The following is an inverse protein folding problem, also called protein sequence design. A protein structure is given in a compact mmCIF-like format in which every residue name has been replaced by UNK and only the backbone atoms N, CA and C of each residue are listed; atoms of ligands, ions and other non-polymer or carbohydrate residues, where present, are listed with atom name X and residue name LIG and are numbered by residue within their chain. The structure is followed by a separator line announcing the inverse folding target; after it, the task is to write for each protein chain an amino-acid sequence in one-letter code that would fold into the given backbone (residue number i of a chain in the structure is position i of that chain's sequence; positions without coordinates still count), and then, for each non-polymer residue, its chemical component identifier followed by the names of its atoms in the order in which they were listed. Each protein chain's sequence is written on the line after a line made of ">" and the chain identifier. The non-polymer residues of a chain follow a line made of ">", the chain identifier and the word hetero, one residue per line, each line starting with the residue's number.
data_IF_564989599274
#
_entry.id   IF_564989599274
#
_cell.length_a   1.000
_cell.length_b   1.000
_cell.length_c   1.000
_cell.angle_alpha   90.00
_cell.angle_beta   90.00
_cell.angle_gamma   90.00
#
_symmetry.space_group_name_H-M   'P 1'
#
loop_
_entity.id
_entity.type
_entity.pdbx_description
1 polymer ?
#
# COMPACT_ATOMS: atom_id res chain seq x y z
N UNK A 1 -65.12 -28.37 9.20
CA UNK A 1 -65.23 -29.27 10.22
C UNK A 1 -64.87 -30.45 9.47
N UNK A 2 -63.91 -31.59 10.10
CA UNK A 2 -63.31 -33.00 9.81
C UNK A 2 -63.18 -33.42 8.49
N UNK A 3 -61.51 -33.61 8.38
CA UNK A 3 -61.40 -35.10 8.08
C UNK A 3 -62.23 -36.44 7.53
N UNK A 4 -61.58 -37.53 7.09
CA UNK A 4 -59.81 -37.43 6.94
C UNK A 4 -60.53 -39.04 5.57
N UNK A 5 -59.45 -38.74 4.99
CA UNK A 5 -58.78 -40.45 4.77
C UNK A 5 -57.56 -40.60 3.85
N UNK A 6 -56.79 -41.96 4.70
CA UNK A 6 -55.93 -42.09 4.08
C UNK A 6 -56.13 -42.88 2.54
N UNK A 7 -55.08 -43.20 1.51
CA UNK A 7 -54.82 -44.88 1.15
C UNK A 7 -54.19 -44.63 -0.44
N UNK A 8 -52.72 -44.99 -0.51
CA UNK A 8 -52.06 -46.00 -1.42
C UNK A 8 -50.64 -46.56 -1.26
N UNK A 9 -50.80 -47.37 -1.20
CA UNK A 9 -50.50 -49.13 -1.44
C UNK A 9 -49.44 -49.25 -2.14
N UNK A 10 -48.71 -49.88 -0.93
CA UNK A 10 -47.66 -50.80 -1.59
C UNK A 10 -48.67 -52.17 -1.94
N UNK A 11 -48.23 -52.58 -2.77
CA UNK A 11 -46.47 -53.79 -3.21
C UNK A 11 -45.69 -53.73 -4.32
N UNK A 12 -44.91 -54.72 -4.65
CA UNK A 12 -44.10 -55.90 -4.28
C UNK A 12 -43.13 -56.12 -4.98
N UNK A 13 -42.12 -56.82 -4.42
CA UNK A 13 -40.61 -57.22 -4.59
C UNK A 13 -41.20 -58.54 -5.86
N UNK A 14 -39.77 -58.64 -6.25
CA UNK A 14 -39.48 -60.21 -6.18
C UNK A 14 -37.70 -60.32 -6.60
N UNK A 15 -37.79 -61.59 -6.08
CA UNK A 15 -36.45 -61.91 -4.94
C UNK A 15 -35.16 -62.51 -6.09
N UNK A 16 -34.03 -62.70 -5.15
CA UNK A 16 -32.88 -63.04 -5.35
C UNK A 16 -31.98 -64.39 -6.18
N UNK A 17 -30.99 -63.96 -7.31
CA UNK A 17 -29.60 -64.87 -7.58
C UNK A 17 -28.47 -64.31 -7.54
N UNK A 18 -27.91 -65.06 -6.54
CA UNK A 18 -26.92 -66.12 -6.46
C UNK A 18 -26.09 -65.88 -7.58
N UNK A 19 -24.80 -65.07 -7.35
CA UNK A 19 -23.79 -65.76 -6.68
C UNK A 19 -22.83 -66.63 -7.87
N UNK A 20 -21.24 -66.08 -7.81
CA UNK A 20 -20.15 -66.92 -8.79
C UNK A 20 -19.49 -66.34 -9.18
N UNK A 21 -18.65 -65.40 -9.26
CA UNK A 21 -17.39 -66.14 -9.59
C UNK A 21 -16.00 -65.15 -9.77
N UNK A 22 -15.18 -65.20 -8.57
CA UNK A 22 -13.59 -64.69 -9.28
C UNK A 22 -13.00 -63.29 -8.78
N UNK A 23 -12.39 -63.53 -7.79
CA UNK A 23 -11.27 -62.70 -7.31
C UNK A 23 -10.92 -61.26 -7.32
N UNK A 24 -10.56 -60.74 -6.17
CA UNK A 24 -10.09 -59.83 -5.52
C UNK A 24 -8.71 -59.02 -6.50
N UNK A 25 -8.48 -57.67 -5.56
CA UNK A 25 -9.13 -56.64 -4.47
C UNK A 25 -8.56 -55.25 -5.70
N UNK A 26 -8.89 -54.21 -4.83
CA UNK A 26 -9.28 -52.95 -4.99
C UNK A 26 -7.74 -52.71 -5.52
N UNK A 27 -7.61 -50.96 -5.72
CA UNK A 27 -7.46 -49.98 -5.05
C UNK A 27 -7.92 -48.89 -5.68
N UNK A 28 -8.88 -47.80 -4.62
CA UNK A 28 -8.70 -46.85 -4.44
C UNK A 28 -9.02 -45.76 -5.79
N UNK A 29 -10.07 -45.37 -6.14
CA UNK A 29 -10.35 -44.08 -6.84
C UNK A 29 -11.53 -43.42 -7.09
N UNK A 30 -11.92 -42.81 -5.74
CA UNK A 30 -12.62 -42.22 -5.54
C UNK A 30 -12.41 -40.51 -6.46
N UNK A 31 -13.47 -40.53 -7.50
CA UNK A 31 -13.52 -39.09 -7.80
C UNK A 31 -14.58 -38.58 -7.79
N UNK A 32 -14.48 -37.69 -7.25
CA UNK A 32 -15.36 -36.58 -6.89
C UNK A 32 -14.67 -35.37 -7.26
N UNK A 33 -14.29 -34.51 -8.60
CA UNK A 33 -14.21 -33.30 -8.93
C UNK A 33 -15.61 -32.22 -8.99
N UNK A 34 -15.35 -31.64 -7.88
CA UNK A 34 -15.36 -30.46 -7.35
C UNK A 34 -14.47 -29.48 -7.07
N UNK A 35 -14.22 -28.94 -7.93
CA UNK A 35 -13.83 -27.33 -7.69
C UNK A 35 -12.89 -27.63 -6.74
N UNK A 36 -11.42 -27.48 -7.52
CA UNK A 36 -10.24 -26.81 -7.36
C UNK A 36 -10.59 -25.00 -7.21
N UNK A 37 -11.06 -24.71 -5.85
CA UNK A 37 -10.39 -23.49 -5.56
C UNK A 37 -9.23 -23.34 -5.79
N UNK A 38 -8.71 -22.60 -7.14
CA UNK A 38 -7.35 -22.00 -7.64
C UNK A 38 -6.99 -20.76 -6.42
N UNK A 39 -6.54 -21.42 -4.48
CA UNK A 39 -6.27 -20.88 -4.12
C UNK A 39 -4.76 -20.53 -4.98
N UNK A 40 -4.43 -20.14 -5.97
CA UNK A 40 -3.29 -19.38 -6.08
C UNK A 40 -2.46 -19.06 -4.77
N UNK A 41 -2.05 -19.81 -4.38
CA UNK A 41 -0.87 -19.60 -3.03
C UNK A 41 0.02 -18.48 -4.23
N UNK A 42 -0.43 -17.25 -3.95
CA UNK A 42 0.61 -16.30 -4.97
C UNK A 42 2.38 -17.15 -4.41
N UNK A 43 2.71 -17.39 -5.25
CA UNK A 43 3.97 -17.51 -4.64
C UNK A 43 4.66 -16.47 -3.77
N UNK A 44 5.88 -16.53 -2.84
CA UNK A 44 6.51 -16.00 -2.25
C UNK A 44 7.33 -14.67 -3.17
N UNK A 45 6.39 -13.61 -3.78
CA UNK A 45 6.80 -12.57 -4.58
C UNK A 45 6.58 -11.27 -3.51
N UNK A 46 7.94 -11.22 -3.52
CA UNK A 46 8.35 -10.16 -3.26
C UNK A 46 7.30 -9.12 -3.81
N UNK A 47 6.26 -8.23 -2.64
CA UNK A 47 5.62 -7.56 -3.08
C UNK A 47 6.26 -6.45 -3.74
N UNK A 48 5.64 -5.36 -4.56
CA UNK A 48 6.15 -4.12 -4.64
C UNK A 48 6.87 -3.21 -3.70
N UNK A 49 6.45 -3.16 -2.57
CA UNK A 49 6.73 -2.36 -1.20
C UNK A 49 7.50 -3.30 -0.72
N UNK A 50 7.90 -4.87 -1.10
CA UNK A 50 9.09 -5.12 -0.21
C UNK A 50 10.49 -4.83 -1.34
N UNK A 51 9.88 -4.54 -2.37
CA UNK A 51 11.14 -4.43 -3.14
C UNK A 51 11.64 -3.22 -3.09
N UNK A 52 10.73 -2.13 -2.75
CA UNK A 52 10.91 -0.30 -2.23
C UNK A 52 11.75 -0.48 -1.00
N UNK A 53 11.30 -1.64 -0.33
CA UNK A 53 11.68 -0.97 1.18
C UNK A 53 12.73 -1.84 1.30
N UNK A 54 13.44 -3.53 0.59
CA UNK A 54 14.74 -3.56 0.35
C UNK A 54 16.06 -3.07 -0.55
N UNK A 55 15.23 -2.09 -1.11
CA UNK A 55 15.78 -1.04 -1.99
C UNK A 55 16.60 -1.20 -3.13
N UNK A 56 15.87 -2.51 -3.67
CA UNK A 56 16.11 -3.35 -4.45
C UNK A 56 15.03 -2.79 -5.88
N UNK A 57 16.61 -1.61 -6.61
CA UNK A 57 15.98 -0.89 -7.95
C UNK A 57 15.77 -1.78 -9.31
N UNK A 58 16.02 -3.35 -9.23
CA UNK A 58 16.11 -3.88 -10.47
C UNK A 58 14.77 -4.55 -10.45
N UNK A 59 14.56 -4.72 -8.97
CA UNK A 59 13.28 -5.88 -8.51
C UNK A 59 12.01 -4.99 -8.44
N UNK A 60 12.33 -3.78 -8.76
CA UNK A 60 11.20 -2.66 -8.81
C UNK A 60 10.85 -2.24 -9.84
N UNK A 61 12.08 -2.44 -10.97
CA UNK A 61 11.72 -2.33 -12.11
C UNK A 61 10.90 -3.75 -12.96
N UNK A 62 11.37 -4.43 -12.13
CA UNK A 62 11.15 -6.07 -12.69
C UNK A 62 9.24 -6.56 -12.10
N UNK A 63 9.32 -5.92 -11.22
CA UNK A 63 7.45 -6.23 -10.48
C UNK A 63 6.43 -4.87 -11.59
N UNK A 64 6.89 -3.92 -11.65
CA UNK A 64 6.34 -3.09 -11.99
C UNK A 64 6.06 -3.35 -13.89
N UNK A 65 7.00 -4.03 -14.19
CA UNK A 65 7.08 -4.32 -15.88
C UNK A 65 6.14 -6.04 -15.83
N UNK A 66 6.42 -6.47 -14.47
CA UNK A 66 5.36 -7.48 -14.10
C UNK A 66 3.46 -7.39 -13.96
N UNK A 67 3.38 -6.16 -14.14
CA UNK A 67 1.88 -5.83 -14.05
C UNK A 67 1.46 -5.02 -12.61
N UNK A 68 2.66 -5.07 -11.98
CA UNK A 68 1.95 -4.68 -10.27
C UNK A 68 1.45 -3.61 -10.21
N UNK A 69 0.27 -3.67 -8.84
CA UNK A 69 -0.36 -1.79 -9.24
C UNK A 69 0.32 -1.29 -8.22
N UNK A 70 0.58 -0.18 -8.88
CA UNK A 70 1.92 1.22 -8.21
C UNK A 70 0.85 1.78 -7.54
N UNK A 71 -1.07 1.48 -6.83
CA UNK A 71 -1.90 2.07 -6.21
C UNK A 71 -2.22 1.22 -5.15
N UNK A 72 -1.65 0.01 -5.08
CA UNK A 72 -1.54 -0.83 -4.00
C UNK A 72 -1.82 0.18 -2.88
N UNK A 73 -2.55 -0.42 -1.62
CA UNK A 73 -1.89 0.12 -0.16
C UNK A 73 -2.17 -0.89 0.88
N UNK A 74 -1.21 -0.92 2.03
CA UNK A 74 -1.19 -1.84 2.92
C UNK A 74 -1.72 -0.85 4.16
N UNK A 75 -1.80 -2.13 4.64
CA UNK A 75 -2.76 -2.21 5.90
C UNK A 75 -2.57 -1.23 7.01
N UNK A 76 -1.77 0.11 6.32
CA UNK A 76 -1.65 1.49 7.00
C UNK A 76 -1.90 2.52 5.34
N UNK A 77 -2.90 2.20 5.04
CA UNK A 77 -3.14 2.87 3.52
C UNK A 77 -2.06 3.16 2.93
N UNK A 78 -0.68 3.21 2.88
CA UNK A 78 0.57 3.32 2.54
C UNK A 78 0.95 2.54 0.81
N UNK A 79 0.83 3.45 0.46
CA UNK A 79 1.60 3.36 -1.50
C UNK A 79 2.92 2.79 -1.50
N UNK A 80 3.07 2.15 -2.72
CA UNK A 80 4.22 1.99 -3.18
C UNK A 80 5.47 3.29 -2.81
N UNK A 81 4.58 4.67 -3.29
CA UNK A 81 5.61 5.54 -3.18
C UNK A 81 5.86 6.39 -1.84
N UNK A 82 4.54 5.91 -0.90
CA UNK A 82 5.07 6.47 0.57
C UNK A 82 6.10 5.48 0.92
N UNK A 83 6.56 4.30 0.18
CA UNK A 83 7.50 3.61 1.05
C UNK A 83 8.51 4.08 0.38
N UNK A 84 8.79 3.99 -1.10
CA UNK A 84 10.19 4.69 -1.79
C UNK A 84 10.26 6.15 -0.86
N UNK A 85 9.07 6.88 -0.86
CA UNK A 85 9.63 8.43 -0.16
C UNK A 85 10.39 8.02 1.21
N UNK A 86 10.27 7.11 1.92
CA UNK A 86 10.46 6.79 3.26
C UNK A 86 11.65 6.07 3.41
N UNK A 87 12.04 4.75 2.46
CA UNK A 87 13.20 3.99 3.06
C UNK A 87 13.92 4.48 1.72
N UNK A 88 13.72 4.63 0.81
CA UNK A 88 14.74 5.17 -0.75
C UNK A 88 14.84 6.40 -0.82
N UNK A 89 15.83 7.14 -1.10
CA UNK A 89 16.30 8.77 -0.55
C UNK A 89 16.45 8.96 -2.92
N UNK A 90 16.05 8.13 -3.48
CA UNK A 90 16.54 7.42 -4.98
C UNK A 90 15.36 8.18 -5.65
N UNK A 91 16.07 9.18 -6.71
CA UNK A 91 15.26 9.94 -7.31
C UNK A 91 14.68 9.13 -8.05
N UNK A 92 15.39 8.20 -8.90
CA UNK A 92 14.98 6.89 -9.96
C UNK A 92 13.81 6.07 -9.51
N UNK A 93 13.64 6.00 -8.27
CA UNK A 93 12.54 4.72 -8.04
C UNK A 93 11.47 5.38 -7.98
N UNK A 94 11.40 6.79 -7.33
CA UNK A 94 10.31 7.53 -6.93
C UNK A 94 9.63 8.02 -8.55
N UNK A 95 10.52 8.95 -9.23
CA UNK A 95 10.21 8.72 -10.72
C UNK A 95 9.66 7.82 -11.59
N UNK A 96 10.15 6.69 -11.42
CA UNK A 96 9.90 5.05 -11.81
C UNK A 96 8.08 4.95 -11.90
N UNK A 97 8.10 5.31 -10.31
CA UNK A 97 6.81 4.67 -9.42
C UNK A 97 5.52 6.17 -9.95
N UNK A 98 6.11 7.08 -10.24
CA UNK A 98 5.55 8.13 -10.61
C UNK A 98 5.15 8.36 -12.35
N UNK A 99 5.90 8.14 -13.04
CA UNK A 99 5.60 7.98 -14.86
C UNK A 99 4.99 6.83 -14.54
N UNK A 100 4.61 5.49 -13.93
CA UNK A 100 3.80 4.50 -13.73
C UNK A 100 2.56 5.19 -13.41
N UNK A 101 1.96 5.85 -12.92
CA UNK A 101 1.10 6.78 -12.44
C UNK A 101 0.93 6.10 -10.90
N UNK A 102 1.79 6.37 -10.26
CA UNK A 102 1.43 6.79 -8.38
C UNK A 102 1.02 7.87 -8.39
N UNK A 103 -0.10 7.89 -7.63
CA UNK A 103 -0.66 9.16 -6.84
C UNK A 103 0.42 9.81 -5.92
N UNK A 104 0.54 10.80 -6.13
CA UNK A 104 2.09 11.80 -5.95
C UNK A 104 1.17 12.32 -4.39
N UNK A 105 -0.23 12.39 -4.57
CA UNK A 105 -0.45 13.29 -3.03
C UNK A 105 -1.27 12.24 -2.45
N UNK A 106 -1.18 11.00 -2.69
CA UNK A 106 -1.86 9.83 -1.89
C UNK A 106 -1.90 10.24 -0.47
N UNK A 107 -2.39 9.53 0.44
CA UNK A 107 -2.94 9.64 1.79
C UNK A 107 -2.48 8.70 2.99
N UNK A 108 -1.84 8.15 3.37
CA UNK A 108 -1.92 7.14 4.41
C UNK A 108 -2.85 7.36 5.54
N UNK A 109 -2.85 6.38 6.37
CA UNK A 109 -3.75 6.48 8.04
C UNK A 109 -3.73 7.69 8.46
N UNK A 110 -2.33 8.16 8.46
CA UNK A 110 -2.14 9.86 9.35
C UNK A 110 -3.14 10.87 8.59
N UNK A 111 -3.18 10.88 7.12
CA UNK A 111 -2.88 11.37 6.25
C UNK A 111 -1.75 12.15 5.88
N UNK A 112 -0.60 11.49 6.08
CA UNK A 112 0.79 11.82 5.29
C UNK A 112 0.54 11.42 4.14
N UNK A 113 1.34 12.38 3.31
CA UNK A 113 1.41 12.06 1.94
C UNK A 113 3.03 11.70 1.73
N UNK A 114 3.55 11.38 0.54
CA UNK A 114 4.91 11.00 0.31
C UNK A 114 5.85 11.89 0.54
N UNK A 115 5.55 13.27 0.29
CA UNK A 115 6.24 14.49 0.72
C UNK A 115 6.48 14.92 2.16
N UNK A 116 5.81 14.43 3.20
CA UNK A 116 5.50 13.86 4.51
C UNK A 116 6.75 13.59 5.33
N UNK A 117 6.92 12.17 4.50
CA UNK A 117 7.64 11.47 4.72
C UNK A 117 9.25 11.60 4.18
N UNK A 118 8.75 11.41 3.05
CA UNK A 118 10.38 11.98 2.12
C UNK A 118 10.83 13.04 3.11
N UNK A 119 10.50 14.07 3.47
CA UNK A 119 10.99 15.36 4.34
C UNK A 119 11.42 14.73 5.93
N UNK A 120 10.44 13.97 6.48
CA UNK A 120 10.91 13.79 7.81
C UNK A 120 12.49 12.80 8.11
N UNK A 121 12.82 12.24 6.41
CA UNK A 121 13.98 11.17 5.96
C UNK A 121 15.29 12.19 5.44
N UNK A 122 15.27 13.78 5.30
CA UNK A 122 15.29 14.69 4.94
C UNK A 122 16.06 14.38 3.39
N UNK A 123 14.97 12.69 2.92
CA UNK A 123 15.38 12.41 1.60
C UNK A 123 15.41 13.06 0.07
N UNK A 124 15.99 14.46 0.24
CA UNK A 124 16.26 15.34 -1.05
C UNK A 124 15.91 14.96 -2.06
N UNK A 125 16.48 13.73 -2.61
CA UNK A 125 16.36 13.21 -4.40
C UNK A 125 14.71 12.77 -4.81
N UNK A 126 14.12 11.85 -3.39
CA UNK A 126 12.85 11.19 -3.32
C UNK A 126 12.13 12.90 -3.27
N UNK A 127 12.54 13.88 -2.78
CA UNK A 127 11.65 15.43 -2.26
C UNK A 127 11.47 16.28 -3.71
N UNK A 128 12.52 16.50 -4.18
CA UNK A 128 12.81 16.90 -5.65
C UNK A 128 12.08 15.85 -6.90
N UNK A 129 12.01 14.62 -6.96
CA UNK A 129 11.30 14.13 -7.57
C UNK A 129 9.83 14.51 -7.36
N UNK A 130 9.03 14.17 -6.22
CA UNK A 130 7.79 13.89 -5.87
C UNK A 130 7.36 15.86 -6.03
N UNK A 131 8.29 17.01 -5.82
CA UNK A 131 7.75 18.56 -6.13
C UNK A 131 7.95 18.69 -7.92
N UNK A 132 8.83 18.04 -8.48
CA UNK A 132 9.07 18.11 -10.06
C UNK A 132 7.73 17.68 -10.44
N UNK A 133 6.81 16.51 -9.67
CA UNK A 133 5.88 16.00 -9.96
C UNK A 133 4.32 16.35 -9.71
N UNK A 134 4.72 17.63 -8.84
CA UNK A 134 3.44 18.25 -8.46
C UNK A 134 3.01 18.28 -7.02
N UNK A 135 3.89 17.68 -5.91
CA UNK A 135 3.47 17.22 -4.50
C UNK A 135 2.97 18.55 -4.04
N UNK A 136 2.21 18.33 -3.34
CA UNK A 136 0.85 19.26 -2.48
C UNK A 136 2.13 19.73 -1.05
N UNK A 137 2.43 20.76 -1.34
CA UNK A 137 3.39 21.07 -0.40
C UNK A 137 2.85 21.79 1.38
N UNK A 138 1.50 21.93 0.88
CA UNK A 138 0.75 22.67 2.10
C UNK A 138 -0.42 21.65 2.71
N UNK A 139 0.01 20.59 2.35
CA UNK A 139 -1.12 19.31 2.95
C UNK A 139 -0.62 19.10 4.17
N UNK A 140 -2.03 19.16 5.03
CA UNK A 140 -1.41 19.31 6.66
C UNK A 140 -1.84 17.47 7.27
N UNK A 141 -1.18 16.88 7.91
CA UNK A 141 -1.48 15.59 8.21
C UNK A 141 -2.91 15.83 9.24
N UNK A 142 -3.28 14.60 9.72
CA UNK A 142 -4.33 14.16 10.27
C UNK A 142 -4.19 14.47 11.85
N UNK A 143 -3.07 14.33 12.63
CA UNK A 143 -2.80 14.06 13.45
C UNK A 143 -2.22 15.59 13.94
N UNK A 144 -1.30 16.41 13.83
CA UNK A 144 -0.62 17.65 14.14
C UNK A 144 -1.09 18.70 13.47
N UNK A 145 -1.89 18.41 12.34
CA UNK A 145 -2.00 19.57 11.28
C UNK A 145 -0.63 20.37 10.86
N UNK A 146 -0.13 19.08 10.65
CA UNK A 146 2.07 19.80 10.45
C UNK A 146 1.35 19.15 8.70
N UNK A 147 2.19 20.57 8.34
CA UNK A 147 3.21 20.29 6.45
C UNK A 147 4.01 19.86 6.41
N UNK A 148 4.12 19.30 5.42
CA UNK A 148 5.96 19.00 5.18
C UNK A 148 6.92 19.99 5.51
N UNK A 149 6.67 21.06 5.63
CA UNK A 149 7.82 22.13 5.94
C UNK A 149 7.85 22.02 7.51
N UNK A 150 6.76 22.11 8.62
CA UNK A 150 6.49 21.55 9.65
C UNK A 150 7.38 20.31 10.23
N UNK A 151 7.18 19.86 9.22
CA UNK A 151 7.88 18.36 9.88
C UNK A 151 9.70 18.71 9.87
N UNK A 152 9.97 19.23 8.24
CA UNK A 152 11.07 19.53 8.46
C UNK A 152 12.34 20.46 9.55
N UNK A 153 11.22 21.33 9.83
CA UNK A 153 11.61 22.38 11.00
C UNK A 153 11.80 21.39 12.23
N UNK A 154 11.03 20.26 12.98
CA UNK A 154 10.63 19.60 13.77
C UNK A 154 11.81 18.96 13.64
N UNK A 155 12.26 18.12 12.67
CA UNK A 155 13.03 17.41 12.55
C UNK A 155 14.66 17.88 12.28
N UNK A 156 14.63 19.62 12.74
CA UNK A 156 15.44 20.09 12.14
C UNK A 156 16.64 20.05 10.98
N UNK A 157 15.99 19.41 9.67
CA UNK A 157 16.36 19.95 8.68
C UNK A 157 16.22 20.62 7.35
N UNK A 158 17.48 21.46 7.72
CA UNK A 158 17.76 23.09 7.24
C UNK A 158 17.41 22.92 5.58
N UNK A 159 17.99 21.69 5.19
CA UNK A 159 18.23 21.78 3.16
C UNK A 159 16.88 21.33 2.86
N UNK A 160 15.81 20.54 4.28
CA UNK A 160 14.73 20.29 3.41
C UNK A 160 13.88 21.09 3.04
N UNK A 161 13.84 22.00 3.99
CA UNK A 161 13.10 23.09 4.65
C UNK A 161 13.34 24.03 3.53
N UNK A 162 14.81 24.48 2.87
CA UNK A 162 15.33 25.27 2.32
C UNK A 162 14.14 25.27 0.64
N UNK A 163 14.26 23.32 0.20
CA UNK A 163 14.12 23.04 -0.77
C UNK A 163 12.28 23.18 -1.07
N UNK A 164 11.87 22.69 -0.07
CA UNK A 164 10.02 22.94 0.65
C UNK A 164 9.71 24.61 0.11
N UNK A 165 10.46 26.01 0.78
CA UNK A 165 10.43 26.87 0.93
C UNK A 165 10.81 27.58 -0.94
N UNK A 166 12.07 26.81 -1.30
CA UNK A 166 12.04 27.21 -3.14
C UNK A 166 10.98 26.87 -4.04
N UNK A 167 9.91 25.46 -3.64
CA UNK A 167 9.46 24.39 -4.48
C UNK A 167 7.99 25.64 -3.77
N UNK A 168 7.76 26.94 -3.07
CA UNK A 168 6.47 27.84 -2.82
C UNK A 168 5.97 27.29 -1.93
N UNK A 169 6.51 26.48 -0.74
CA UNK A 169 5.62 26.28 0.74
C UNK A 169 5.58 27.21 1.73
N UNK A 170 4.35 27.55 2.04
CA UNK A 170 3.74 28.62 2.70
C UNK A 170 4.55 28.49 4.47
N UNK A 171 5.41 29.29 4.66
CA UNK A 171 5.84 29.47 6.31
C UNK A 171 5.07 30.07 7.02
N UNK A 172 3.84 30.33 6.47
CA UNK A 172 2.76 30.96 7.41
C UNK A 172 1.54 30.16 7.84
N UNK A 173 1.85 29.05 7.10
CA UNK A 173 1.06 27.96 7.39
C UNK A 173 0.75 27.45 9.06
N UNK A 174 -0.60 27.35 9.56
CA UNK A 174 -0.19 26.72 11.24
C UNK A 174 -0.70 25.27 11.43
N UNK A 175 -0.06 25.31 12.38
CA UNK A 175 -0.30 23.72 12.78
C UNK A 175 -1.48 23.60 13.66
N UNK A 176 -1.86 22.72 14.65
CA UNK A 176 -3.18 22.51 15.31
C UNK A 176 -2.64 23.48 16.73
N UNK A 177 -1.42 23.11 17.19
CA UNK A 177 -0.66 23.98 17.78
C UNK A 177 -0.49 25.35 18.26
N UNK A 178 -1.38 26.16 16.90
CA UNK A 178 -1.16 27.40 16.11
C UNK A 178 -0.11 27.83 16.09
N UNK A 179 1.41 27.03 16.27
CA UNK A 179 2.91 27.40 15.44
C UNK A 179 3.09 27.02 14.25
N UNK A 180 3.33 28.52 13.42
CA UNK A 180 3.53 28.09 12.13
C UNK A 180 4.74 27.63 11.99
N UNK A 181 5.26 27.44 11.09
CA UNK A 181 6.25 26.84 10.54
C UNK A 181 8.11 27.89 10.78
N UNK A 182 6.97 28.80 10.28
CA UNK A 182 8.13 30.29 10.79
C UNK A 182 8.60 30.15 12.09
N UNK A 183 7.47 30.17 13.31
CA UNK A 183 7.77 29.90 14.80
C UNK A 183 8.50 28.83 15.07
N UNK A 184 8.43 27.41 14.72
CA UNK A 184 8.99 26.04 14.84
C UNK A 184 10.80 26.92 14.17
N UNK A 185 11.01 27.51 12.83
CA UNK A 185 12.26 27.40 12.58
C UNK A 185 12.70 28.45 13.81
N UNK A 186 12.26 29.52 14.28
CA UNK A 186 12.76 30.33 15.30
C UNK A 186 13.24 29.73 16.38
N UNK A 187 12.27 28.62 17.13
CA UNK A 187 12.93 27.91 18.19
C UNK A 187 13.87 26.88 18.29
N UNK A 188 13.99 26.30 17.28
CA UNK A 188 14.72 25.58 16.67
C UNK A 188 16.64 26.45 16.31
N UNK A 189 16.43 27.67 16.05
CA UNK A 189 17.58 28.35 15.36
C UNK A 189 17.48 27.90 14.03
N UNK A 190 17.27 27.36 13.47
CA UNK A 190 16.75 27.15 11.59
C UNK A 190 17.07 28.24 10.79
N UNK A 191 17.76 28.99 10.57
CA UNK A 191 17.89 29.55 9.36
C UNK A 191 17.94 29.22 7.83
N UNK A 192 16.51 29.51 7.03
CA UNK A 192 16.24 28.92 5.74
C UNK A 192 16.69 29.76 4.94
N UNK A 193 17.28 30.78 4.79
CA UNK A 193 17.68 32.19 4.39
C UNK A 193 19.29 32.36 4.13
N UNK A 194 20.23 31.59 5.44
CA UNK A 194 21.88 31.80 4.68
C UNK A 194 22.14 30.63 3.95
N UNK A 195 22.39 31.17 2.69
CA UNK A 195 23.13 31.12 1.91
C UNK A 195 25.11 30.87 1.76
#
# INVERSE_FOLDING_TARGET
>A
RHQIDHTSRAPSLPSPRQLGDGIDPLPTAMGLFTGEVVLNPKPRSRTLMDAVRDDDRNLVTETLNGGESVTQTNAYLRTPLHKAAYYSGDRDVVASLIDRGADVNARDKGDWTPLHLATRNAHLGAMRALLDAGAETQRVDAKHGWTPLHVACVAGHEDAARMLVEAGADVTVRDKSTASAIDLMRESGMDPGRA
#
